data_IF_075220748294
#
_entry.id   IF_075220748294
#
_cell.length_a   1.000
_cell.length_b   1.000
_cell.length_c   1.000
_cell.angle_alpha   90.00
_cell.angle_beta   90.00
_cell.angle_gamma   90.00
#
_symmetry.space_group_name_H-M   'P 1'
#
loop_
_entity.id
_entity.type
_entity.pdbx_description
1 polymer ?
#
# COMPACT_ATOMS: atom_id res chain seq x y z
N UNK A 1 23.20 -15.16 -4.56
CA UNK A 1 24.20 -14.46 -4.16
C UNK A 1 24.04 -14.59 -2.62
N UNK A 2 22.60 -13.42 -2.05
CA UNK A 2 22.90 -13.68 -0.42
C UNK A 2 22.76 -15.29 0.46
N UNK A 3 22.58 -16.37 -0.46
CA UNK A 3 22.60 -18.02 0.33
C UNK A 3 23.69 -18.11 0.07
N UNK A 4 24.66 -18.10 -0.89
CA UNK A 4 26.27 -18.09 -0.89
C UNK A 4 26.85 -17.19 0.22
N UNK A 5 26.61 -15.89 0.60
CA UNK A 5 27.47 -15.07 1.19
C UNK A 5 27.00 -15.83 2.71
N UNK A 6 25.46 -15.86 3.27
CA UNK A 6 25.22 -16.48 4.41
C UNK A 6 25.75 -17.63 4.73
N UNK A 7 25.92 -18.98 3.68
CA UNK A 7 26.35 -19.87 4.03
C UNK A 7 27.81 -20.51 4.32
N UNK A 8 28.59 -19.56 2.91
CA UNK A 8 29.55 -19.30 3.58
C UNK A 8 30.30 -18.74 5.14
N UNK A 9 29.33 -17.69 5.63
CA UNK A 9 29.73 -17.31 6.82
C UNK A 9 29.28 -18.20 7.97
N UNK A 10 28.64 -19.02 7.44
CA UNK A 10 28.35 -20.01 8.72
C UNK A 10 29.00 -20.95 8.65
N UNK A 11 29.51 -21.68 7.51
CA UNK A 11 30.48 -22.71 7.63
C UNK A 11 31.75 -21.88 8.18
N UNK A 12 32.78 -20.76 7.79
CA UNK A 12 33.65 -20.14 8.19
C UNK A 12 33.59 -20.14 9.69
N UNK A 13 32.53 -19.59 10.45
CA UNK A 13 32.45 -19.49 11.89
C UNK A 13 31.99 -20.78 12.64
N UNK A 14 31.75 -21.59 12.04
CA UNK A 14 31.51 -22.68 12.45
C UNK A 14 32.54 -23.55 12.52
N UNK A 15 32.85 -23.54 11.67
CA UNK A 15 34.00 -24.65 11.34
C UNK A 15 35.41 -23.67 11.95
N UNK A 16 35.48 -22.44 11.19
CA UNK A 16 36.69 -21.91 12.32
C UNK A 16 36.62 -21.80 14.25
N UNK A 17 35.45 -21.40 14.30
CA UNK A 17 35.58 -21.88 15.97
C UNK A 17 35.82 -23.45 16.48
N UNK A 18 35.17 -24.09 15.76
CA UNK A 18 35.40 -25.73 15.86
C UNK A 18 36.50 -26.64 15.67
N UNK A 19 37.54 -25.89 14.63
CA UNK A 19 38.95 -25.91 14.47
C UNK A 19 39.92 -25.54 15.24
N UNK A 20 39.85 -24.15 16.21
CA UNK A 20 40.28 -22.99 16.65
C UNK A 20 40.32 -23.36 18.42
N UNK A 21 38.76 -24.18 18.34
CA UNK A 21 38.29 -24.75 20.01
C UNK A 21 39.43 -25.97 19.72
N UNK A 22 39.59 -27.43 19.15
CA UNK A 22 40.09 -28.10 19.26
C UNK A 22 41.89 -28.53 19.10
N UNK A 23 41.90 -26.91 18.99
CA UNK A 23 43.70 -26.82 18.79
C UNK A 23 43.72 -25.90 20.10
N UNK A 24 43.09 -25.15 20.63
CA UNK A 24 43.50 -24.95 22.29
C UNK A 24 43.15 -25.59 22.98
N UNK A 25 42.04 -26.85 23.35
CA UNK A 25 42.30 -27.47 23.38
C UNK A 25 43.59 -28.62 23.81
N UNK A 26 44.24 -29.00 22.75
CA UNK A 26 45.51 -29.63 22.68
C UNK A 26 46.42 -28.65 22.84
N UNK A 27 46.81 -27.45 22.88
CA UNK A 27 47.90 -26.40 22.90
C UNK A 27 47.82 -26.46 24.72
N UNK A 28 46.63 -25.79 24.97
CA UNK A 28 46.90 -24.74 26.61
C UNK A 28 45.89 -26.03 27.59
N UNK A 29 46.78 -27.60 27.49
CA UNK A 29 46.04 -28.10 28.44
C UNK A 29 46.06 -27.89 30.01
N UNK A 30 46.76 -27.16 30.34
CA UNK A 30 46.48 -26.45 31.67
C UNK A 30 46.19 -24.58 32.28
N UNK A 31 45.26 -24.30 31.10
CA UNK A 31 44.44 -23.01 31.16
C UNK A 31 43.12 -23.56 31.01
N UNK A 32 41.98 -22.91 31.79
CA UNK A 32 40.75 -22.93 31.69
C UNK A 32 40.41 -23.09 30.66
N UNK A 33 40.14 -24.13 29.43
CA UNK A 33 39.51 -23.86 28.36
C UNK A 33 38.53 -22.97 28.20
N UNK A 34 37.46 -22.65 29.11
CA UNK A 34 36.70 -22.08 29.03
C UNK A 34 36.83 -20.48 28.61
N UNK A 35 38.09 -19.72 29.48
CA UNK A 35 38.47 -18.45 29.15
C UNK A 35 39.15 -18.42 27.92
N UNK A 36 39.76 -19.43 27.15
CA UNK A 36 40.50 -19.25 26.06
C UNK A 36 39.12 -19.14 25.20
N UNK A 37 38.25 -20.09 25.10
CA UNK A 37 37.51 -20.13 23.63
C UNK A 37 36.47 -19.01 24.11
N UNK A 38 36.06 -18.79 24.90
CA UNK A 38 35.39 -17.07 25.45
C UNK A 38 36.29 -15.71 24.83
N UNK A 39 37.44 -15.91 25.14
CA UNK A 39 38.25 -15.06 24.39
C UNK A 39 38.37 -14.71 23.03
N UNK A 40 38.43 -16.28 22.61
CA UNK A 40 38.97 -16.64 20.90
C UNK A 40 37.31 -15.97 20.53
N UNK A 41 35.99 -16.47 21.25
CA UNK A 41 34.85 -16.41 20.42
C UNK A 41 34.43 -14.37 20.24
N UNK A 42 34.89 -13.83 21.27
CA UNK A 42 35.12 -12.52 21.57
C UNK A 42 35.79 -11.92 20.32
N UNK A 43 37.28 -12.41 20.16
CA UNK A 43 38.06 -11.92 19.25
C UNK A 43 37.28 -12.33 17.63
N UNK A 44 37.02 -13.62 17.58
CA UNK A 44 36.43 -13.50 15.89
C UNK A 44 35.08 -12.83 16.23
N UNK A 45 34.09 -12.54 16.86
CA UNK A 45 33.20 -11.85 16.52
C UNK A 45 33.63 -10.51 16.43
N UNK A 46 34.60 -9.94 16.99
CA UNK A 46 34.92 -8.40 16.28
C UNK A 46 35.62 -8.61 15.24
N UNK A 47 36.68 -9.02 15.03
CA UNK A 47 37.31 -9.38 13.84
C UNK A 47 36.92 -9.61 12.54
N UNK A 48 36.10 -10.81 12.23
CA UNK A 48 35.21 -11.26 11.69
C UNK A 48 34.03 -10.69 11.07
N UNK A 49 33.26 -10.34 12.45
CA UNK A 49 32.15 -9.88 11.86
C UNK A 49 31.71 -8.36 11.89
N UNK A 50 32.03 -7.75 13.82
CA UNK A 50 31.51 -6.85 13.50
C UNK A 50 32.66 -5.59 12.54
N UNK A 51 33.76 -5.65 12.82
CA UNK A 51 34.99 -4.52 11.97
C UNK A 51 34.72 -4.83 10.18
N UNK A 52 34.35 -5.96 9.92
CA UNK A 52 34.18 -6.35 8.20
C UNK A 52 32.75 -5.48 8.05
N UNK A 53 31.75 -5.55 8.72
CA UNK A 53 30.66 -5.28 8.74
C UNK A 53 30.50 -3.27 8.69
N UNK A 54 30.79 -2.51 9.68
CA UNK A 54 30.89 -1.69 9.40
C UNK A 54 31.45 -0.83 9.12
N UNK A 55 32.89 -1.65 8.15
CA UNK A 55 33.53 -1.05 7.28
C UNK A 55 32.58 -0.98 5.82
N UNK A 56 32.12 -2.21 5.57
CA UNK A 56 31.58 -2.68 4.42
C UNK A 56 29.96 -1.38 4.32
N UNK A 57 29.69 -1.00 5.47
CA UNK A 57 28.82 0.04 5.50
C UNK A 57 28.84 1.57 5.90
N UNK A 58 29.68 1.72 6.09
CA UNK A 58 30.47 3.01 5.91
C UNK A 58 31.43 3.27 4.37
N UNK A 59 31.91 2.65 3.82
CA UNK A 59 32.85 2.78 2.83
C UNK A 59 32.48 1.91 2.05
N UNK A 60 30.68 1.14 1.48
CA UNK A 60 30.35 0.60 0.57
C UNK A 60 31.13 1.28 -1.28
N UNK A 61 30.99 2.69 -0.69
CA UNK A 61 30.89 3.23 -2.48
C UNK A 61 32.46 2.54 -3.13
N UNK A 62 33.78 2.68 -1.95
CA UNK A 62 34.76 2.33 -2.46
C UNK A 62 35.14 0.92 -2.29
N UNK A 63 34.84 0.13 -1.79
CA UNK A 63 34.28 -1.23 -1.58
C UNK A 63 33.72 -1.65 -2.72
N UNK A 64 32.67 -1.05 -3.42
CA UNK A 64 31.86 -1.84 -4.42
C UNK A 64 32.81 -3.02 -5.46
N UNK A 65 33.44 -1.85 -6.25
CA UNK A 65 34.47 -2.47 -7.11
C UNK A 65 35.03 -4.23 -6.95
N UNK A 66 35.53 -4.53 -5.89
CA UNK A 66 36.23 -5.72 -5.29
C UNK A 66 34.76 -6.21 -4.51
N UNK A 67 34.11 -5.94 -3.93
CA UNK A 67 33.23 -6.64 -3.84
C UNK A 67 32.19 -7.22 -4.34
N UNK A 68 32.03 -6.68 -5.42
CA UNK A 68 31.43 -7.33 -6.68
C UNK A 68 32.24 -8.75 -7.34
N UNK A 69 33.42 -8.17 -7.36
CA UNK A 69 34.47 -9.50 -8.52
C UNK A 69 34.55 -10.22 -7.23
N UNK A 70 34.79 -9.93 -5.96
CA UNK A 70 35.12 -11.21 -5.18
C UNK A 70 33.53 -12.23 -5.02
N UNK A 71 32.37 -11.15 -4.94
CA UNK A 71 31.00 -11.70 -4.88
C UNK A 71 30.60 -12.88 -6.25
N UNK A 72 31.41 -12.30 -7.34
CA UNK A 72 30.93 -13.59 -8.77
C UNK A 72 31.90 -14.66 -8.25
N UNK A 73 33.18 -14.35 -7.97
CA UNK A 73 33.99 -15.89 -7.33
C UNK A 73 33.54 -16.26 -6.68
N UNK A 74 32.94 -15.87 -5.74
CA UNK A 74 32.52 -16.76 -4.62
C UNK A 74 31.08 -17.35 -5.19
N UNK A 75 30.32 -16.55 -5.69
CA UNK A 75 29.02 -17.49 -6.68
C UNK A 75 29.05 -18.41 -7.38
N UNK A 76 30.17 -18.45 -8.08
CA UNK A 76 30.93 -19.41 -8.78
C UNK A 76 31.06 -20.76 -7.67
N UNK A 77 32.32 -20.57 -7.32
CA UNK A 77 32.48 -21.55 -6.25
C UNK A 77 31.25 -22.07 -5.06
N UNK A 78 30.50 -21.48 -4.65
CA UNK A 78 29.83 -21.95 -4.15
C UNK A 78 28.09 -22.30 -4.75
N UNK A 79 27.94 -22.37 -6.23
CA UNK A 79 27.04 -22.99 -7.28
C UNK A 79 26.65 -24.37 -6.51
N UNK A 80 27.56 -25.53 -6.56
CA UNK A 80 27.15 -26.76 -6.25
C UNK A 80 26.43 -26.79 -5.15
N UNK A 81 26.46 -25.58 -3.80
CA UNK A 81 25.65 -25.72 -3.00
C UNK A 81 24.52 -25.43 -3.06
N UNK A 82 24.88 -24.20 -3.54
CA UNK A 82 23.54 -23.07 -3.71
C UNK A 82 22.34 -24.00 -4.92
N UNK A 83 22.48 -24.38 -5.67
CA UNK A 83 22.18 -25.82 -6.62
C UNK A 83 21.37 -26.73 -5.78
N UNK A 84 22.27 -27.50 -4.75
CA UNK A 84 21.30 -28.47 -4.25
C UNK A 84 20.69 -27.73 -3.29
N UNK A 85 20.86 -26.55 -2.23
CA UNK A 85 19.51 -25.80 -1.27
C UNK A 85 18.61 -25.80 -2.17
N UNK A 86 18.54 -25.14 -3.48
CA UNK A 86 17.60 -24.93 -4.15
C UNK A 86 16.42 -26.16 -4.55
N UNK A 87 17.69 -27.04 -4.77
CA UNK A 87 16.95 -28.29 -5.23
C UNK A 87 16.36 -28.86 -4.22
N UNK A 88 16.49 -28.61 -3.23
CA UNK A 88 16.01 -29.17 -1.65
C UNK A 88 14.55 -28.48 -1.46
N UNK A 89 14.85 -27.26 -1.79
CA UNK A 89 13.73 -26.08 -1.88
C UNK A 89 12.82 -26.26 -2.55
N UNK A 90 12.83 -26.72 -3.37
CA UNK A 90 11.65 -26.96 -4.45
C UNK A 90 10.93 -28.21 -4.27
N UNK A 91 12.20 -29.00 -3.51
CA UNK A 91 10.97 -30.28 -2.98
C UNK A 91 10.15 -29.98 -1.95
N UNK A 92 10.28 -28.84 -1.30
CA UNK A 92 9.08 -28.30 -0.36
C UNK A 92 8.74 -26.91 -0.68
N UNK A 93 8.58 -26.07 -1.81
CA UNK A 93 7.59 -25.52 -2.21
C UNK A 93 6.43 -25.54 -3.12
N UNK A 94 5.71 -25.74 -2.73
CA UNK A 94 4.14 -25.36 -3.71
C UNK A 94 4.45 -24.03 -4.52
N UNK A 95 4.21 -23.97 -5.51
CA UNK A 95 3.60 -23.25 -6.38
C UNK A 95 4.61 -21.82 -6.78
N UNK A 96 5.01 -21.44 -7.92
CA UNK A 96 5.55 -19.89 -8.53
C UNK A 96 4.96 -18.58 -7.70
N UNK A 97 5.45 -18.77 -6.59
CA UNK A 97 5.50 -17.47 -5.64
C UNK A 97 6.71 -16.29 -6.04
N UNK A 98 6.14 -15.56 -6.55
CA UNK A 98 7.79 -14.12 -6.82
C UNK A 98 9.03 -14.05 -5.88
N UNK A 99 9.72 -13.77 -6.16
CA UNK A 99 11.11 -13.66 -5.72
C UNK A 99 11.24 -12.99 -4.08
N UNK A 100 10.16 -11.78 -4.08
CA UNK A 100 9.90 -10.89 -3.45
C UNK A 100 8.57 -10.99 -2.65
N UNK A 101 8.11 -11.02 -1.68
CA UNK A 101 6.85 -11.71 -1.37
C UNK A 101 6.68 -9.87 -0.84
N UNK A 102 4.90 -10.24 -1.14
CA UNK A 102 4.42 -8.51 -0.61
C UNK A 102 4.51 -8.04 0.37
N UNK A 103 4.49 -8.88 1.67
CA UNK A 103 4.73 -9.22 2.70
C UNK A 103 6.30 -8.74 2.83
N UNK A 104 7.30 -8.88 2.27
CA UNK A 104 8.57 -8.28 2.49
C UNK A 104 8.75 -7.08 2.15
N UNK A 105 8.21 -6.36 1.18
CA UNK A 105 7.76 -4.97 0.69
C UNK A 105 7.12 -3.80 1.37
N UNK A 106 6.33 -4.65 2.62
CA UNK A 106 5.87 -3.93 3.55
C UNK A 106 6.33 -3.97 4.68
N UNK A 107 7.43 -5.40 4.70
CA UNK A 107 8.73 -5.22 5.93
C UNK A 107 9.42 -4.34 5.86
N UNK A 108 10.20 -4.00 4.56
CA UNK A 108 10.86 -3.15 4.32
C UNK A 108 10.45 -1.56 4.19
N UNK A 109 9.89 -1.32 4.06
CA UNK A 109 9.11 0.37 4.58
C UNK A 109 8.84 0.14 5.39
N UNK A 110 8.37 -0.48 6.75
CA UNK A 110 8.79 -0.39 7.84
C UNK A 110 9.77 -0.22 8.98
N UNK A 111 10.87 -1.14 8.01
CA UNK A 111 12.55 -0.85 8.06
C UNK A 111 12.74 0.50 7.88
N UNK A 112 12.76 0.96 6.59
CA UNK A 112 12.88 2.02 6.31
C UNK A 112 12.27 3.55 7.46
N UNK A 113 10.96 3.29 7.58
CA UNK A 113 10.29 4.18 8.90
C UNK A 113 11.17 4.28 9.74
N UNK A 114 11.42 2.98 10.62
CA UNK A 114 12.47 3.09 11.99
C UNK A 114 13.81 3.42 11.96
N UNK A 115 14.37 3.06 10.77
CA UNK A 115 15.80 4.06 10.50
C UNK A 115 15.85 5.26 9.79
N UNK A 116 14.50 6.05 10.02
CA UNK A 116 14.51 6.98 9.67
C UNK A 116 14.43 7.70 7.65
N UNK A 117 14.62 6.83 6.95
CA UNK A 117 14.48 6.69 6.15
C UNK A 117 12.96 7.07 5.45
N UNK A 118 11.83 7.11 5.97
CA UNK A 118 10.86 7.45 5.49
C UNK A 118 10.03 7.87 6.63
N UNK A 119 8.88 9.07 6.57
CA UNK A 119 7.99 9.45 7.48
C UNK A 119 7.28 8.20 7.85
N UNK A 120 6.17 8.55 8.68
CA UNK A 120 4.80 7.60 9.00
C UNK A 120 3.82 7.46 7.74
N UNK A 121 3.49 8.26 7.53
CA UNK A 121 2.63 9.12 6.08
C UNK A 121 3.06 8.13 4.80
N UNK A 122 4.77 8.27 4.33
CA UNK A 122 5.60 8.07 3.22
C UNK A 122 4.90 6.31 3.63
N UNK A 123 5.78 5.91 4.50
CA UNK A 123 5.40 3.85 4.75
C UNK A 123 3.86 3.61 4.66
N UNK A 124 3.25 4.24 5.05
CA UNK A 124 1.64 3.98 4.99
C UNK A 124 1.28 4.10 3.81
N UNK A 125 1.59 5.00 2.75
CA UNK A 125 1.39 5.31 1.21
C UNK A 125 2.00 4.47 1.02
N UNK A 126 3.12 3.70 0.76
CA UNK A 126 3.97 2.34 0.47
C UNK A 126 3.41 1.12 0.61
N UNK A 127 2.73 1.10 1.72
CA UNK A 127 1.72 0.04 1.99
C UNK A 127 0.73 -0.26 1.55
N UNK A 128 0.12 0.77 1.43
CA UNK A 128 -1.40 0.77 0.65
C UNK A 128 -1.35 0.45 -0.89
N UNK A 129 0.09 1.16 -1.51
CA UNK A 129 0.07 0.76 -2.96
C UNK A 129 0.51 -0.68 -2.84
N UNK A 130 0.83 -1.21 -2.22
CA UNK A 130 1.00 -2.65 -2.44
C UNK A 130 -0.17 -3.34 -2.52
N UNK A 131 -1.15 -2.86 -1.33
CA UNK A 131 -2.73 -3.59 -1.12
C UNK A 131 -3.63 -3.32 -2.10
N UNK A 132 -2.92 -1.63 -2.54
CA UNK A 132 -4.33 -2.00 -3.92
C UNK A 132 -5.11 -3.00 -4.99
N UNK A 133 -3.69 -3.54 -5.07
CA UNK A 133 -4.73 -5.25 -6.27
C UNK A 133 -5.47 -5.94 -4.97
N UNK A 134 -5.27 -6.00 -3.74
CA UNK A 134 -6.17 -7.24 -3.26
C UNK A 134 -7.13 -6.22 -2.52
N UNK A 135 -7.57 -4.55 -2.31
CA UNK A 135 -8.47 -4.11 -2.05
C UNK A 135 -9.39 -4.08 -2.74
N UNK A 136 -11.01 -4.29 -2.86
CA UNK A 136 -12.03 -4.14 -3.60
C UNK A 136 -12.69 -2.88 -3.70
N UNK A 137 -13.23 -2.30 -4.73
CA UNK A 137 -14.14 -1.26 -5.08
C UNK A 137 -14.97 -1.70 -4.33
N UNK A 138 -15.30 -2.45 -3.82
CA UNK A 138 -16.44 -2.49 -2.06
C UNK A 138 -16.33 -1.77 -0.96
N UNK A 139 -15.19 -2.22 -0.90
CA UNK A 139 -14.29 -1.35 0.63
C UNK A 139 -14.46 0.55 0.51
N UNK A 140 -14.26 1.27 -0.74
CA UNK A 140 -13.98 2.74 -1.07
C UNK A 140 -15.44 3.31 -2.06
N UNK A 141 -16.21 2.43 -1.45
CA UNK A 141 -17.29 3.11 -2.70
C UNK A 141 -18.16 4.19 -1.61
N UNK A 142 -18.91 4.82 -1.84
CA UNK A 142 -19.93 5.54 -1.40
C UNK A 142 -21.09 4.64 -1.97
N UNK A 143 -21.56 3.80 -0.49
CA UNK A 143 -23.01 3.10 -0.72
C UNK A 143 -23.75 3.29 -1.01
N UNK A 144 -25.05 2.97 -2.01
CA UNK A 144 -26.24 3.55 -2.40
C UNK A 144 -26.96 3.87 -1.75
N UNK A 145 -27.21 3.92 0.21
CA UNK A 145 -27.21 4.21 0.69
C UNK A 145 -27.15 5.78 1.45
N UNK A 146 -26.17 6.21 1.20
CA UNK A 146 -25.57 7.54 0.97
C UNK A 146 -25.46 8.31 -0.10
N UNK A 147 -25.37 7.68 -1.22
CA UNK A 147 -25.81 8.68 -2.52
C UNK A 147 -26.58 9.55 -2.35
N UNK A 148 -26.36 10.67 -2.73
CA UNK A 148 -26.98 11.87 -3.05
C UNK A 148 -27.08 11.94 -4.71
N UNK A 149 -28.14 11.85 -4.91
CA UNK A 149 -29.56 11.82 -6.09
C UNK A 149 -30.29 12.54 -7.10
N UNK A 150 -30.15 12.80 -7.84
CA UNK A 150 -31.26 13.86 -7.95
C UNK A 150 -32.04 13.29 -9.49
N UNK A 151 -33.61 13.40 -9.33
CA UNK A 151 -34.13 12.75 -10.66
C UNK A 151 -33.90 13.52 -11.96
N UNK A 152 -33.70 12.87 -13.05
CA UNK A 152 -33.49 13.06 -14.12
C UNK A 152 -34.38 14.92 -14.96
N UNK A 153 -35.80 14.26 -14.51
CA UNK A 153 -37.12 15.64 -15.00
C UNK A 153 -36.41 16.32 -14.17
N UNK A 154 -36.13 16.66 -12.92
CA UNK A 154 -36.16 17.93 -12.33
C UNK A 154 -35.24 18.97 -13.11
N UNK A 155 -36.09 20.14 -12.90
CA UNK A 155 -35.33 21.21 -13.89
C UNK A 155 -34.31 22.00 -13.32
N UNK A 156 -33.14 22.27 -14.29
CA UNK A 156 -31.88 22.52 -13.52
C UNK A 156 -32.02 23.93 -12.79
N UNK A 157 -32.92 24.71 -12.53
CA UNK A 157 -33.05 25.89 -11.57
C UNK A 157 -33.41 24.70 -10.28
N UNK A 158 -34.37 24.26 -10.00
CA UNK A 158 -34.70 23.32 -8.75
C UNK A 158 -33.18 23.24 -8.39
N UNK A 159 -32.75 22.30 -9.19
CA UNK A 159 -31.57 21.47 -8.91
C UNK A 159 -30.32 22.49 -8.32
N UNK A 160 -30.44 23.57 -9.07
CA UNK A 160 -29.55 24.65 -8.39
C UNK A 160 -29.65 25.24 -7.07
N UNK A 161 -30.68 25.47 -6.64
CA UNK A 161 -31.36 26.35 -5.36
C UNK A 161 -31.50 25.16 -4.38
N UNK A 162 -31.22 23.94 -4.27
CA UNK A 162 -31.40 22.72 -3.65
C UNK A 162 -30.13 22.70 -3.30
N UNK A 163 -29.93 22.76 -1.83
CA UNK A 163 -28.39 23.23 -0.63
C UNK A 163 -27.98 21.80 -0.85
N UNK A 164 -28.67 20.31 -0.85
CA UNK A 164 -27.82 19.24 -0.70
C UNK A 164 -27.49 18.93 -1.65
N UNK A 165 -27.58 19.52 -3.17
CA UNK A 165 -26.04 19.09 -4.12
C UNK A 165 -24.75 20.35 -3.90
N UNK A 166 -24.90 21.26 -2.57
CA UNK A 166 -23.66 22.53 -3.17
C UNK A 166 -22.30 21.85 -2.99
N UNK A 167 -22.41 20.66 -2.44
CA UNK A 167 -20.75 20.27 -1.90
C UNK A 167 -20.49 19.00 -3.41
N UNK A 168 -21.42 18.87 -3.94
CA UNK A 168 -21.34 18.08 -4.88
C UNK A 168 -21.01 17.94 -6.31
N UNK A 169 -20.00 18.04 -6.69
CA UNK A 169 -19.21 18.36 -8.27
C UNK A 169 -20.39 17.37 -9.51
N UNK A 170 -20.49 16.15 -9.05
CA UNK A 170 -21.14 14.79 -9.96
C UNK A 170 -22.27 14.12 -9.44
N UNK A 171 -23.20 14.74 -9.91
CA UNK A 171 -25.21 13.78 -9.23
C UNK A 171 -25.27 12.95 -9.93
N UNK A 172 -25.39 11.76 -9.47
CA UNK A 172 -26.04 10.74 -10.67
C UNK A 172 -27.61 10.93 -10.66
N UNK A 173 -27.95 10.93 -11.93
CA UNK A 173 -29.51 10.75 -11.94
C UNK A 173 -30.57 9.46 -11.93
N UNK A 174 -31.36 9.22 -11.26
CA UNK A 174 -32.12 8.39 -11.47
C UNK A 174 -33.52 8.46 -12.80
N UNK A 175 -33.93 7.82 -12.82
CA UNK A 175 -35.17 7.91 -13.62
C UNK A 175 -36.64 7.53 -13.06
N UNK A 176 -36.73 6.81 -12.20
CA UNK A 176 -38.36 6.35 -11.66
C UNK A 176 -38.27 5.98 -10.03
N UNK A 177 -37.14 4.87 -10.03
CA UNK A 177 -36.40 4.62 -8.52
C UNK A 177 -35.08 5.29 -8.48
N UNK A 178 -34.81 5.51 -6.89
CA UNK A 178 -33.64 6.20 -6.61
C UNK A 178 -32.10 4.92 -7.15
N UNK A 179 -32.96 3.76 -7.32
CA UNK A 179 -32.02 2.39 -7.42
C UNK A 179 -32.05 2.48 -9.21
N UNK A 180 -32.11 2.73 -9.66
CA UNK A 180 -32.01 2.81 -11.01
C UNK A 180 -31.18 4.13 -11.71
N UNK A 181 -30.03 4.15 -11.50
CA UNK A 181 -29.32 4.96 -12.04
C UNK A 181 -28.63 4.97 -13.46
N UNK A 182 -28.89 6.07 -14.60
CA UNK A 182 -29.10 6.17 -15.75
C UNK A 182 -27.79 7.15 -16.47
N UNK A 183 -27.17 7.63 -15.66
CA UNK A 183 -26.28 8.68 -15.84
C UNK A 183 -25.93 9.95 -14.66
N UNK A 184 -25.70 10.82 -14.60
CA UNK A 184 -24.88 11.63 -14.20
C UNK A 184 -25.19 12.99 -14.53
N UNK A 185 -24.92 14.09 -13.81
CA UNK A 185 -24.53 15.22 -14.08
C UNK A 185 -23.76 16.27 -13.39
N UNK A 186 -22.63 17.50 -14.29
CA UNK A 186 -21.58 17.58 -13.60
C UNK A 186 -22.35 19.25 -13.49
N UNK A 187 -22.39 19.85 -12.50
CA UNK A 187 -23.11 21.32 -11.35
C UNK A 187 -22.54 22.43 -12.46
N UNK A 188 -20.79 21.84 -13.06
CA UNK A 188 -20.88 23.30 -13.71
C UNK A 188 -21.58 23.47 -15.29
N UNK A 189 -21.99 22.25 -15.68
CA UNK A 189 -22.99 22.18 -16.94
C UNK A 189 -24.05 22.81 -16.50
N UNK A 190 -25.02 22.52 -15.40
CA UNK A 190 -26.04 22.96 -15.19
C UNK A 190 -25.55 24.93 -14.88
N UNK A 191 -24.88 25.63 -14.10
CA UNK A 191 -24.28 26.91 -14.31
C UNK A 191 -24.00 27.46 -15.92
N UNK A 192 -23.39 27.08 -16.53
CA UNK A 192 -23.43 27.26 -17.68
C UNK A 192 -24.68 27.34 -18.55
N UNK A 193 -25.56 26.41 -18.39
CA UNK A 193 -27.04 26.20 -19.05
C UNK A 193 -28.14 27.31 -18.32
N UNK A 194 -27.74 27.64 -17.24
CA UNK A 194 -28.55 28.42 -15.84
C UNK A 194 -28.09 30.52 -16.69
N UNK A 195 -26.55 30.13 -17.23
CA UNK A 195 -26.11 31.48 -17.86
C UNK A 195 -26.76 32.02 -18.86
N UNK A 196 -27.08 31.25 -19.48
CA UNK A 196 -28.01 31.15 -20.34
C UNK A 196 -29.48 31.26 -21.12
N UNK A 197 -30.19 31.32 -19.69
CA UNK A 197 -31.51 31.72 -19.29
C UNK A 197 -32.32 30.36 -19.29
N UNK A 198 -31.35 29.57 -20.37
CA UNK A 198 -32.71 27.95 -20.21
C UNK A 198 -33.09 27.23 -18.97
N UNK A 199 -33.94 28.04 -18.42
CA UNK A 199 -34.37 27.54 -17.18
C UNK A 199 -35.52 26.80 -17.11
N UNK A 200 -35.47 26.51 -17.90
CA UNK A 200 -36.79 24.93 -18.50
C UNK A 200 -36.10 24.08 -18.40
N UNK A 201 -35.20 23.93 -18.73
CA UNK A 201 -34.40 22.34 -19.48
C UNK A 201 -34.46 22.09 -18.01
N UNK A 202 -34.37 20.03 -18.47
CA UNK A 202 -34.36 19.17 -17.28
C UNK A 202 -33.09 18.34 -17.48
N UNK A 203 -32.59 18.29 -16.23
CA UNK A 203 -31.53 17.24 -15.74
C UNK A 203 -31.21 16.39 -17.02
N UNK A 204 -32.50 15.73 -17.49
CA UNK A 204 -32.11 14.63 -18.72
C UNK A 204 -31.06 15.20 -20.08
N UNK A 205 -31.60 16.45 -20.24
CA UNK A 205 -31.20 17.31 -21.35
C UNK A 205 -29.48 17.49 -21.43
N UNK A 206 -28.96 17.64 -20.18
CA UNK A 206 -27.47 18.11 -20.14
C UNK A 206 -27.12 16.47 -19.20
N UNK A 207 -27.68 15.18 -19.48
CA UNK A 207 -26.57 14.12 -19.03
C UNK A 207 -25.64 13.35 -19.36
N UNK A 208 -25.09 13.30 -18.82
CA UNK A 208 -23.78 12.39 -19.32
C UNK A 208 -23.44 10.80 -18.40
N UNK A 209 -23.02 10.14 -19.48
CA UNK A 209 -22.68 8.45 -19.29
C UNK A 209 -22.29 9.00 -18.17
N UNK A 210 -22.78 7.68 -17.03
CA UNK A 210 -22.20 6.92 -16.30
C UNK A 210 -21.67 5.77 -16.22
N UNK A 211 -20.29 5.47 -16.54
CA UNK A 211 -19.38 4.16 -16.70
C UNK A 211 -19.59 3.47 -15.68
N UNK A 212 -19.90 1.88 -15.89
CA UNK A 212 -20.61 0.49 -14.88
C UNK A 212 -19.43 -0.19 -14.31
N UNK A 213 -18.89 -0.49 -13.11
CA UNK A 213 -17.82 -1.37 -12.55
C UNK A 213 -18.54 -2.47 -11.84
N UNK A 214 -18.23 -3.83 -11.65
CA UNK A 214 -18.58 -4.37 -10.35
C UNK A 214 -17.87 -3.88 -9.19
N UNK A 215 -18.52 -4.91 -8.30
CA UNK A 215 -17.99 -3.76 -6.39
C UNK A 215 -16.72 -5.14 -6.25
N UNK A 216 -16.37 -6.21 -6.98
CA UNK A 216 -15.39 -7.32 -7.07
C UNK A 216 -13.99 -6.77 -7.61
N UNK A 217 -14.22 -5.76 -8.28
CA UNK A 217 -13.06 -4.75 -9.40
C UNK A 217 -11.53 -4.67 -8.26
N UNK A 218 -10.51 -4.75 -8.69
CA UNK A 218 -9.51 -4.21 -7.46
C UNK A 218 -9.12 -2.91 -7.81
N UNK A 219 -9.25 -2.02 -6.92
CA UNK A 219 -8.72 -0.57 -6.98
C UNK A 219 -8.09 -0.36 -7.96
N UNK A 220 -6.54 -1.27 -7.81
CA UNK A 220 -6.18 -0.89 -9.31
C UNK A 220 -6.11 -0.99 -10.49
N UNK A 221 -7.11 -1.96 -10.45
CA UNK A 221 -7.75 -2.01 -12.08
C UNK A 221 -9.38 -1.12 -12.48
N UNK A 222 -9.61 -0.57 -10.89
CA UNK A 222 -10.38 0.65 -11.21
C UNK A 222 -9.73 1.82 -11.49
N UNK A 223 -8.32 2.19 -11.11
CA UNK A 223 -8.35 3.62 -11.35
C UNK A 223 -7.11 3.36 -12.94
N UNK A 224 -6.39 2.00 -12.97
CA UNK A 224 -6.14 1.98 -14.37
C UNK A 224 -7.66 2.49 -15.74
N UNK A 225 -8.58 1.45 -14.95
CA UNK A 225 -9.74 2.08 -16.25
C UNK A 225 -10.22 3.53 -15.99
N UNK A 226 -10.45 3.91 -14.97
CA UNK A 226 -10.44 5.53 -14.91
C UNK A 226 -9.74 6.13 -15.80
N UNK A 227 -8.65 6.32 -14.94
CA UNK A 227 -7.56 7.31 -15.99
C UNK A 227 -7.25 7.27 -17.58
N UNK A 228 -7.28 5.56 -17.98
CA UNK A 228 -7.72 5.25 -19.37
C UNK A 228 -8.45 5.78 -20.34
N UNK A 229 -9.95 5.95 -19.37
CA UNK A 229 -11.33 6.59 -19.99
C UNK A 229 -11.98 8.18 -19.84
N UNK A 230 -10.69 8.62 -18.72
CA UNK A 230 -10.82 10.16 -18.44
C UNK A 230 -12.42 10.01 -17.76
N UNK A 231 -12.53 8.98 -16.47
CA UNK A 231 -13.65 8.67 -16.03
C UNK A 231 -13.18 9.97 -14.73
N UNK A 232 -14.19 10.13 -13.72
CA UNK A 232 -14.13 11.00 -12.90
C UNK A 232 -14.79 9.88 -11.67
N UNK A 233 -15.66 9.81 -11.93
CA UNK A 233 -16.86 9.31 -11.33
C UNK A 233 -17.55 7.39 -11.88
N UNK A 234 -17.81 6.56 -11.29
CA UNK A 234 -18.41 5.46 -11.79
C UNK A 234 -19.48 4.77 -11.22
N UNK A 235 -20.58 3.84 -11.65
CA UNK A 235 -21.17 3.35 -10.78
C UNK A 235 -20.98 2.04 -10.52
N UNK A 236 -21.28 1.43 -9.37
CA UNK A 236 -20.94 0.04 -8.91
C UNK A 236 -21.72 -0.85 -8.52
N UNK A 237 -22.05 -1.80 -9.23
CA UNK A 237 -22.99 -3.14 -9.62
C UNK A 237 -22.47 -3.78 -8.88
N UNK A 238 -23.48 -4.52 -7.72
CA UNK A 238 -23.16 -5.10 -7.11
C UNK A 238 -23.31 -7.24 -7.83
N UNK A 239 -22.89 -8.05 -6.88
CA UNK A 239 -23.25 -9.38 -7.79
C UNK A 239 -24.49 -9.63 -8.78
N UNK A 240 -25.50 -9.42 -8.18
CA UNK A 240 -27.12 -9.46 -8.61
C UNK A 240 -27.53 -8.31 -9.63
N UNK A 241 -26.61 -7.56 -10.22
CA UNK A 241 -26.65 -6.42 -11.04
C UNK A 241 -27.73 -4.81 -10.59
N UNK A 242 -27.81 -5.04 -9.18
CA UNK A 242 -28.21 -3.87 -8.66
C UNK A 242 -27.15 -2.76 -8.68
N UNK A 243 -27.69 -1.39 -8.45
CA UNK A 243 -26.73 -0.68 -7.96
C UNK A 243 -26.37 -0.79 -6.66
N UNK A 244 -24.74 -0.83 -6.93
CA UNK A 244 -24.35 -1.08 -5.36
C UNK A 244 -23.79 0.23 -4.42
N UNK A 245 -23.49 1.19 -5.35
CA UNK A 245 -22.90 2.73 -4.91
C UNK A 245 -22.04 3.22 -6.18
N UNK A 246 -21.32 4.52 -6.05
CA UNK A 246 -20.39 5.23 -6.80
C UNK A 246 -19.42 5.24 -6.42
N UNK A 247 -18.38 5.35 -6.84
CA UNK A 247 -16.62 5.85 -6.56
C UNK A 247 -16.36 6.64 -7.40
N UNK A 248 -15.65 7.97 -7.13
CA UNK A 248 -14.45 9.04 -7.47
C UNK A 248 -13.71 8.57 -7.61
N UNK A 249 -12.53 9.11 -8.19
CA UNK A 249 -11.10 9.47 -8.67
C UNK A 249 -10.26 9.85 -7.54
N UNK A 250 -10.94 10.82 -6.35
CA UNK A 250 -10.71 11.12 -5.11
C UNK A 250 -10.81 9.68 -4.24
N UNK A 251 -11.61 8.86 -3.95
CA UNK A 251 -11.91 7.62 -3.34
C UNK A 251 -10.74 6.76 -3.76
N UNK A 252 -10.07 6.55 -4.90
CA UNK A 252 -8.76 5.71 -5.26
C UNK A 252 -7.76 6.29 -4.29
N UNK A 253 -7.73 7.69 -4.81
CA UNK A 253 -6.47 8.42 -4.13
C UNK A 253 -6.62 8.67 -2.69
N UNK A 254 -7.35 9.20 -1.67
CA UNK A 254 -7.55 8.77 -0.57
C UNK A 254 -7.45 7.46 -0.24
N UNK A 255 -7.73 6.44 -0.86
CA UNK A 255 -7.38 4.73 -0.54
C UNK A 255 -5.79 5.08 -0.75
N UNK A 256 -4.98 5.49 -1.43
CA UNK A 256 -3.80 5.46 -1.67
C UNK A 256 -2.90 6.05 -1.04
N UNK A 257 -3.18 7.13 -0.29
CA UNK A 257 -2.59 8.31 0.40
C UNK A 257 -2.70 7.96 1.46
N UNK A 258 -3.81 7.37 2.28
CA UNK A 258 -4.32 6.65 3.60
C UNK A 258 -4.86 7.99 4.33
N UNK A 259 -5.67 9.30 3.70
CA UNK A 259 -5.98 10.50 4.36
C UNK A 259 -7.36 11.11 3.31
N UNK A 260 -8.54 11.62 3.89
CA UNK A 260 -8.96 12.52 3.11
C UNK A 260 -8.80 13.46 2.06
N UNK A 261 -8.96 13.88 0.58
CA UNK A 261 -8.84 14.81 0.55
C UNK A 261 -9.88 16.10 0.71
N UNK A 262 -9.24 17.05 1.33
CA UNK A 262 -10.45 18.17 2.16
C UNK A 262 -10.19 19.08 0.74
N UNK A 263 -11.16 19.74 0.68
CA UNK A 263 -11.78 20.83 -0.44
C UNK A 263 -11.29 22.22 0.09
N UNK A 264 -10.80 22.84 -0.49
CA UNK A 264 -11.02 24.30 -0.35
C UNK A 264 -12.33 25.19 0.03
N UNK A 265 -13.35 24.45 -0.60
CA UNK A 265 -14.77 24.92 -0.41
C UNK A 265 -15.21 24.20 1.39
N UNK A 266 -14.46 23.12 1.28
CA UNK A 266 -14.95 22.35 3.11
C UNK A 266 -14.55 23.31 4.24
N UNK A 267 -15.06 24.80 3.74
CA UNK A 267 -14.37 25.65 5.41
C UNK A 267 -15.32 25.24 6.68
N UNK A 268 -16.59 24.47 6.82
CA UNK A 268 -16.95 24.86 8.45
C UNK A 268 -16.03 23.68 9.29
N UNK A 269 -16.21 24.47 10.61
CA UNK A 269 -15.90 23.13 11.49
C UNK A 269 -16.50 21.75 11.20
N UNK A 270 -17.71 21.94 11.08
CA UNK A 270 -18.81 20.60 11.66
C UNK A 270 -18.00 19.38 9.87
N UNK A 271 -18.04 20.01 9.20
CA UNK A 271 -17.98 19.13 7.96
C UNK A 271 -16.00 18.25 8.07
N UNK A 272 -15.49 19.23 8.77
CA UNK A 272 -13.50 18.25 8.54
C UNK A 272 -13.82 17.28 9.98
N UNK A 273 -15.27 17.34 11.05
CA UNK A 273 -15.61 16.28 11.69
C UNK A 273 -16.55 15.02 11.23
N UNK A 274 -16.60 15.47 9.86
CA UNK A 274 -17.63 14.48 9.67
C UNK A 274 -16.50 13.49 8.33
N UNK A 275 -15.99 14.77 7.58
CA UNK A 275 -14.69 14.10 6.70
C UNK A 275 -13.79 12.91 7.68
N UNK A 276 -13.54 13.45 9.25
CA UNK A 276 -12.75 12.64 10.04
C UNK A 276 -12.95 11.26 10.32
N UNK A 277 -14.51 11.37 10.52
CA UNK A 277 -15.73 10.28 11.16
C UNK A 277 -15.84 9.37 9.69
N UNK A 278 -16.03 9.40 8.57
CA UNK A 278 -16.29 8.91 7.36
C UNK A 278 -14.79 8.35 6.99
N UNK A 279 -13.37 9.01 7.06
CA UNK A 279 -12.47 8.32 7.31
C UNK A 279 -12.27 7.53 8.15
N UNK A 280 -12.81 7.35 9.36
CA UNK A 280 -12.63 6.38 10.19
C UNK A 280 -13.28 5.33 10.49
N UNK A 281 -14.17 5.42 9.92
CA UNK A 281 -15.16 4.54 9.12
C UNK A 281 -14.59 3.08 7.94
N UNK A 282 -13.88 4.26 6.84
CA UNK A 282 -13.36 3.63 5.92
C UNK A 282 -12.14 2.82 6.60
N UNK A 283 -11.47 3.76 7.29
CA UNK A 283 -10.32 3.07 7.56
C UNK A 283 -10.20 1.96 8.52
N UNK A 284 -11.44 1.42 9.07
CA UNK A 284 -11.95 0.84 10.38
C UNK A 284 -12.67 -0.96 9.08
N UNK A 285 -13.15 -0.34 8.13
CA UNK A 285 -13.04 -1.15 6.98
C UNK A 285 -11.92 -1.86 6.29
N UNK A 286 -10.93 -1.00 5.91
CA UNK A 286 -9.59 -1.22 4.88
C UNK A 286 -8.75 -1.99 6.11
N UNK A 287 -8.78 -1.93 7.57
CA UNK A 287 -7.81 -2.16 8.44
C UNK A 287 -6.77 -1.82 8.42
N UNK A 288 -6.92 0.02 8.38
CA UNK A 288 -5.94 0.64 8.47
C UNK A 288 -4.96 0.90 9.74
N UNK A 289 -6.23 0.92 10.97
CA UNK A 289 -5.72 0.96 12.45
C UNK A 289 -4.88 -0.34 12.27
N UNK A 290 -3.74 -0.38 12.95
CA UNK A 290 -3.30 -1.15 14.11
C UNK A 290 -3.59 -0.91 15.17
N UNK A 291 -3.48 -2.01 15.68
CA UNK A 291 -4.17 -2.35 17.71
C UNK A 291 -3.04 -1.41 17.99
N UNK A 292 -3.14 -0.01 18.12
CA UNK A 292 -1.84 0.53 18.87
C UNK A 292 -2.62 2.29 19.05
N UNK A 293 -3.75 2.53 19.45
CA UNK A 293 -4.19 4.03 20.18
C UNK A 293 -5.45 3.12 21.41
N UNK A 294 -4.91 3.06 22.17
CA UNK A 294 -5.92 2.91 23.63
C UNK A 294 -5.70 4.40 24.12
N UNK A 295 -6.47 5.47 24.17
CA UNK A 295 -6.88 6.37 24.74
C UNK A 295 -5.48 6.80 25.64
N UNK A 296 -4.82 8.31 25.25
CA UNK A 296 -4.41 9.25 25.92
C UNK A 296 -5.60 10.47 25.93
N UNK A 297 -6.50 10.14 26.74
CA UNK A 297 -7.58 11.19 27.07
C UNK A 297 -7.78 11.25 28.29
N UNK A 298 -7.22 11.99 29.04
CA UNK A 298 -7.54 12.44 30.91
C UNK A 298 -6.02 13.33 31.23
N UNK A 299 -6.05 14.49 31.16
CA UNK A 299 -5.39 15.59 32.27
C UNK A 299 -5.36 16.91 31.58
#
# INVERSE_FOLDING_TARGET
>A
PLSAILSLNTISHTVGAAGVGAQAGVVFQNVSVGIISGALTLLILVFSEIIPKTLGAEYWRNLAYLTTRSLSVLTVLMFPLVWLSQWLTRLFKKSDEPSVERNEVIALAEVGRKEGVFTVEEAAILKNLVNLRKTSVRDIMTPRTMMVVANEKMPIVEFFKDDSFDQISRVPLYTESKDDINGFIHKNDVMLNLSKEEKNMLLCDIRRELPVVNEDKSIYDLYNFMIKHRHHIVLVKGEYGGTAGVVTMEDVLETLLGFEIVDEFDKTSDLQEHARKSWREKARRLGLFGSGSKNRSSS
#
